data_IF_611067232514
#
_entry.id   IF_611067232514
#
_cell.length_a   1.000
_cell.length_b   1.000
_cell.length_c   1.000
_cell.angle_alpha   90.00
_cell.angle_beta   90.00
_cell.angle_gamma   90.00
#
_symmetry.space_group_name_H-M   'P 1'
#
loop_
_entity.id
_entity.type
_entity.pdbx_description
1 polymer ?
#
# COMPACT_ATOMS: atom_id res chain seq x y z
N UNK A 1 -7.01 -2.82 -19.02
CA UNK A 1 -7.41 -1.59 -17.97
C UNK A 1 -6.64 -1.69 -16.29
N UNK A 2 -5.22 -1.65 -16.73
CA UNK A 2 -4.82 -1.65 -14.85
C UNK A 2 -5.33 -0.76 -14.15
N UNK A 3 -5.43 -1.46 -12.99
CA UNK A 3 -6.03 -1.07 -11.50
C UNK A 3 -4.31 -0.10 -10.71
N UNK A 4 -4.75 0.91 -10.96
CA UNK A 4 -3.66 2.10 -10.23
C UNK A 4 -4.27 1.52 -8.63
N UNK A 5 -2.97 1.78 -7.96
CA UNK A 5 -3.03 1.72 -6.49
C UNK A 5 -3.41 3.71 -6.45
N UNK A 6 -4.83 3.37 -5.78
CA UNK A 6 -5.67 4.44 -5.74
C UNK A 6 -4.95 5.60 -4.67
N UNK A 7 -3.82 5.09 -4.46
CA UNK A 7 -3.60 5.90 -3.37
C UNK A 7 -2.40 7.26 -3.94
N UNK A 8 -2.82 8.29 -4.36
CA UNK A 8 -2.67 9.23 -4.46
C UNK A 8 -1.61 9.74 -4.85
N UNK A 9 -2.12 10.67 -6.13
CA UNK A 9 -1.65 11.17 -6.98
C UNK A 9 -0.69 12.66 -6.99
N UNK A 10 0.00 12.23 -5.96
CA UNK A 10 1.28 13.46 -5.48
C UNK A 10 2.20 12.97 -4.23
N UNK A 11 3.49 12.84 -4.95
CA UNK A 11 4.50 12.23 -4.49
C UNK A 11 4.78 12.77 -3.11
N UNK A 12 4.41 13.87 -2.53
CA UNK A 12 4.12 14.48 -1.15
C UNK A 12 3.04 13.84 -0.33
N UNK A 13 2.06 12.89 -1.19
CA UNK A 13 1.24 12.42 -0.26
C UNK A 13 1.77 10.96 -0.18
N UNK A 14 2.60 10.18 -1.02
CA UNK A 14 3.63 8.65 -0.80
C UNK A 14 4.64 9.12 -0.03
N UNK A 15 5.07 10.38 0.46
CA UNK A 15 5.34 10.29 1.90
C UNK A 15 4.79 10.46 2.95
N UNK A 16 3.69 10.91 2.87
CA UNK A 16 2.52 11.02 4.30
C UNK A 16 2.15 9.53 4.61
N UNK A 17 2.06 8.77 3.71
CA UNK A 17 1.82 6.82 4.14
C UNK A 17 2.94 6.52 4.53
N UNK A 18 4.18 6.84 5.09
CA UNK A 18 5.11 5.62 5.25
C UNK A 18 5.27 6.13 6.63
N UNK A 19 4.86 4.52 7.74
CA UNK A 19 4.54 4.35 8.87
C UNK A 19 3.05 4.30 8.90
N UNK A 20 2.12 4.24 8.29
CA UNK A 20 1.21 4.59 8.34
C UNK A 20 0.67 2.74 8.43
N UNK A 21 -0.68 2.91 8.78
CA UNK A 21 -1.07 1.71 9.22
C UNK A 21 -1.81 1.22 7.88
N UNK A 22 -2.13 -0.05 6.67
CA UNK A 22 -2.71 -0.09 5.85
C UNK A 22 -3.19 -0.50 5.43
N UNK A 23 -4.11 -1.19 4.85
CA UNK A 23 -5.12 -2.18 3.66
C UNK A 23 -4.52 -2.77 2.63
N UNK A 24 -4.14 -3.74 2.81
CA UNK A 24 -4.05 -4.51 1.37
C UNK A 24 -5.28 -4.90 0.60
N UNK A 25 -6.08 -3.64 -0.49
CA UNK A 25 -7.08 -4.38 -1.11
C UNK A 25 -6.92 -4.63 -2.55
N UNK A 26 -7.52 -6.07 -2.93
CA UNK A 26 -7.54 -6.10 -4.07
C UNK A 26 -9.13 -6.73 -4.75
N UNK A 27 -9.27 -5.63 -5.55
CA UNK A 27 -10.89 -6.00 -6.49
C UNK A 27 -12.01 -5.39 -5.65
N UNK A 28 -11.84 -4.86 -4.94
CA UNK A 28 -12.55 -4.21 -3.10
C UNK A 28 -12.54 -4.64 -2.02
N UNK A 29 -11.78 -5.99 -2.25
CA UNK A 29 -11.85 -6.61 -0.77
C UNK A 29 -10.88 -6.61 0.10
N UNK A 30 -10.32 -6.16 1.07
CA UNK A 30 -9.78 -6.44 1.98
C UNK A 30 -8.82 -7.70 2.22
N UNK A 31 -7.34 -7.84 1.76
CA UNK A 31 -6.97 -8.98 1.76
C UNK A 31 -5.42 -9.03 2.71
N UNK A 32 -5.32 -8.55 3.01
CA UNK A 32 -4.20 -7.95 4.28
C UNK A 32 -4.22 -7.08 5.00
N UNK A 33 -3.59 -6.61 6.06
CA UNK A 33 -2.96 -5.22 6.79
C UNK A 33 -1.69 -5.59 6.70
N UNK A 34 -1.04 -4.39 7.16
CA UNK A 34 0.45 -3.88 8.06
C UNK A 34 0.58 -2.77 7.95
N UNK A 35 1.75 -2.14 8.27
CA UNK A 35 2.29 -1.08 8.37
C UNK A 35 2.97 -0.96 6.97
N UNK A 36 3.18 0.40 6.54
CA UNK A 36 3.46 0.79 5.56
C UNK A 36 5.11 1.25 6.43
N UNK A 37 6.18 0.19 5.44
CA UNK A 37 7.73 0.87 5.72
C UNK A 37 8.50 1.29 4.45
N UNK A 38 8.26 1.66 3.25
CA UNK A 38 8.54 2.25 2.60
C UNK A 38 7.86 2.83 1.30
N UNK A 39 7.55 4.15 0.88
CA UNK A 39 6.77 4.14 -0.66
C UNK A 39 8.15 4.52 -1.60
N UNK A 40 8.05 4.10 -2.97
CA UNK A 40 9.15 4.80 -3.64
C UNK A 40 8.35 6.06 -3.78
N UNK A 41 8.75 7.09 -4.61
CA UNK A 41 8.70 8.26 -5.02
C UNK A 41 7.86 8.93 -6.14
N UNK A 42 8.19 7.68 -7.14
CA UNK A 42 7.11 7.75 -8.04
C UNK A 42 5.74 6.73 -7.88
N UNK A 43 4.98 6.99 -6.10
CA UNK A 43 3.97 6.41 -5.72
C UNK A 43 3.61 4.84 -6.52
N UNK A 44 4.21 4.00 -7.55
CA UNK A 44 3.87 2.59 -7.92
C UNK A 44 4.37 1.50 -7.04
N UNK A 45 5.12 1.75 -6.51
CA UNK A 45 5.98 0.58 -5.13
C UNK A 45 5.53 1.12 -4.04
N UNK A 46 5.28 0.16 -2.57
CA UNK A 46 5.39 0.27 -1.80
C UNK A 46 5.66 -1.19 -1.28
N UNK A 47 6.38 -1.28 -0.09
CA UNK A 47 6.64 -2.20 1.12
C UNK A 47 5.98 -1.97 2.02
N UNK A 48 5.57 -3.12 2.25
CA UNK A 48 4.21 -3.07 3.64
C UNK A 48 4.88 -4.36 4.95
N UNK A 49 5.21 -4.16 5.92
CA UNK A 49 5.11 -4.85 6.64
C UNK A 49 3.98 -5.59 7.28
N UNK A 50 3.72 -7.06 6.59
CA UNK A 50 2.02 -7.24 7.35
C UNK A 50 1.92 -7.97 8.69
N UNK A 51 0.80 -8.33 8.83
CA UNK A 51 0.29 -8.58 10.69
C UNK A 51 0.69 -9.98 10.16
N UNK A 52 0.41 -10.72 11.96
CA UNK A 52 1.02 -12.17 11.49
C UNK A 52 1.82 -12.76 11.25
N UNK A 53 3.00 -12.00 11.36
CA UNK A 53 4.30 -12.64 11.15
C UNK A 53 4.91 -13.10 9.27
N UNK A 54 4.05 -12.70 8.95
CA UNK A 54 4.27 -12.66 7.35
C UNK A 54 5.47 -12.12 6.51
N UNK A 55 6.01 -11.03 7.49
CA UNK A 55 7.34 -10.21 6.64
C UNK A 55 6.58 -9.26 5.80
N UNK A 56 7.68 -8.79 5.30
CA UNK A 56 7.75 -7.76 4.37
C UNK A 56 7.20 -8.17 2.93
N UNK A 57 6.23 -7.26 2.30
CA UNK A 57 6.33 -7.65 0.87
C UNK A 57 6.40 -6.23 0.44
N UNK A 58 6.73 -6.29 -1.06
CA UNK A 58 6.29 -5.85 -1.88
C UNK A 58 5.02 -5.47 -3.10
N UNK A 59 4.80 -4.35 -2.75
CA UNK A 59 3.43 -3.94 -3.59
C UNK A 59 3.47 -3.15 -4.55
N UNK A 60 2.84 -3.30 -6.18
CA UNK A 60 3.55 -2.57 -7.06
C UNK A 60 1.87 -2.09 -7.59
N UNK A 61 1.84 -1.11 -8.66
CA UNK A 61 0.55 -0.66 -9.10
C UNK A 61 -0.20 -1.73 -9.88
N UNK A 62 0.96 -2.28 -10.89
CA UNK A 62 0.49 -3.52 -11.76
C UNK A 62 -0.43 -4.39 -11.33
N UNK A 63 0.17 -5.11 -9.95
CA UNK A 63 -0.55 -6.22 -9.40
C UNK A 63 -2.39 -5.82 -9.22
N UNK A 64 -2.40 -4.97 -9.32
CA UNK A 64 -3.83 -4.69 -9.01
C UNK A 64 -4.04 -4.89 -7.44
N UNK A 65 -3.11 -4.46 -7.18
CA UNK A 65 -3.34 -3.91 -5.51
C UNK A 65 -3.01 -2.52 -5.17
N UNK A 66 -4.66 -2.48 -4.32
CA UNK A 66 -5.13 -0.81 -4.09
C UNK A 66 -3.89 -0.97 -2.11
N UNK A 67 -3.81 0.18 -1.63
CA UNK A 67 -3.51 0.68 -0.32
C UNK A 67 -4.67 1.57 0.24
N UNK A 68 -5.21 0.68 1.70
CA UNK A 68 -6.36 2.12 1.92
C UNK A 68 -5.15 2.72 3.35
N UNK A 69 -5.50 3.52 4.04
CA UNK A 69 -4.73 3.47 5.25
C UNK A 69 -6.03 3.29 6.30
N UNK A 70 -5.89 2.77 7.36
CA UNK A 70 -6.71 2.84 8.16
C UNK A 70 -6.83 3.29 9.83
N UNK A 71 -7.21 3.78 10.24
CA UNK A 71 -7.86 4.18 11.98
C UNK A 71 -6.97 2.82 12.35
N UNK A 72 -6.11 3.15 13.36
CA UNK A 72 -5.38 2.57 14.45
C UNK A 72 -6.46 1.97 15.55
#
# INVERSE_FOLDING_TARGET
MGGAIEVLGSSLLVQLVVGAYAGLVSRGCLIAKGRVDLAAADGNTAWVWLDGGVGRRIVQAQDGIGLTVLEE
#
